data_IF_181108988338
#
_entry.id   IF_181108988338
#
_cell.length_a   1.000
_cell.length_b   1.000
_cell.length_c   1.000
_cell.angle_alpha   90.00
_cell.angle_beta   90.00
_cell.angle_gamma   90.00
#
_symmetry.space_group_name_H-M   'P 1'
#
loop_
_entity.id
_entity.type
_entity.pdbx_description
1 polymer ?
#
# COMPACT_ATOMS: atom_id res chain seq x y z
N UNK A 1 5.29 58.80 49.22
CA UNK A 1 5.74 57.83 50.59
C UNK A 1 5.72 56.26 49.60
N UNK A 2 6.50 55.58 50.43
CA UNK A 2 6.64 54.35 50.50
C UNK A 2 6.13 53.10 49.12
N UNK A 3 7.47 52.43 48.73
CA UNK A 3 7.62 51.23 48.04
C UNK A 3 6.75 50.18 48.10
N UNK A 4 6.72 49.28 46.97
CA UNK A 4 6.86 47.76 47.41
C UNK A 4 6.29 47.11 46.14
N UNK A 5 6.34 46.59 45.12
CA UNK A 5 7.83 45.07 45.70
C UNK A 5 7.01 43.96 44.37
N UNK A 6 8.55 43.88 43.80
CA UNK A 6 8.94 42.87 42.68
C UNK A 6 8.32 41.63 42.61
N UNK A 7 8.12 40.58 41.08
CA UNK A 7 8.67 39.21 41.37
C UNK A 7 8.21 38.93 39.60
N UNK A 8 9.03 39.21 38.35
CA UNK A 8 9.64 38.56 37.21
C UNK A 8 10.13 37.37 37.30
N UNK A 9 9.61 36.21 37.12
CA UNK A 9 11.02 34.94 37.13
C UNK A 9 11.04 34.97 35.73
N UNK A 10 12.26 35.56 34.85
CA UNK A 10 12.41 34.78 33.30
C UNK A 10 13.86 33.61 33.93
N UNK A 11 13.46 32.54 33.50
CA UNK A 11 14.09 31.51 33.16
C UNK A 11 15.33 31.85 31.93
N UNK A 12 16.22 31.90 32.44
CA UNK A 12 17.42 31.69 31.19
C UNK A 12 17.91 30.46 31.06
N UNK A 13 17.88 29.68 29.66
CA UNK A 13 18.77 28.14 29.71
C UNK A 13 19.37 28.56 28.37
N UNK A 14 21.17 28.80 28.39
CA UNK A 14 21.85 29.47 27.24
C UNK A 14 22.28 28.28 25.76
N UNK A 15 22.81 28.85 25.09
CA UNK A 15 23.46 28.07 23.64
C UNK A 15 24.29 27.84 24.18
N UNK A 16 25.22 26.08 24.02
CA UNK A 16 26.60 25.94 23.74
C UNK A 16 26.94 25.09 22.76
N UNK A 17 27.15 25.84 21.39
CA UNK A 17 28.11 25.56 20.32
C UNK A 17 29.43 24.83 20.70
N UNK A 18 29.96 24.04 20.10
CA UNK A 18 31.45 23.29 20.32
C UNK A 18 31.78 21.73 19.37
N UNK A 19 32.79 22.45 18.84
CA UNK A 19 33.13 21.70 17.26
C UNK A 19 34.55 20.89 17.38
N UNK A 20 34.71 19.66 15.99
CA UNK A 20 35.83 19.23 15.42
C UNK A 20 36.05 18.07 16.76
N UNK A 21 37.26 17.42 16.46
CA UNK A 21 37.24 16.59 15.38
C UNK A 21 37.61 14.94 15.35
N UNK A 22 38.24 14.11 14.24
CA UNK A 22 38.66 13.14 14.71
C UNK A 22 39.97 12.79 14.41
N UNK A 23 40.44 11.52 15.00
CA UNK A 23 41.70 11.05 14.44
C UNK A 23 42.30 9.73 15.35
N UNK A 24 42.35 8.52 15.13
CA UNK A 24 43.50 7.09 14.53
C UNK A 24 44.77 7.32 15.83
N UNK A 25 44.62 5.34 16.10
CA UNK A 25 45.70 5.03 16.20
C UNK A 25 46.35 4.97 17.37
N UNK A 26 46.66 3.65 17.98
CA UNK A 26 47.56 3.17 19.58
C UNK A 26 47.34 1.96 19.90
N UNK A 27 47.84 0.80 19.74
CA UNK A 27 48.18 -0.66 20.02
C UNK A 27 49.26 -0.56 20.46
N UNK A 28 50.12 -1.84 21.63
CA UNK A 28 49.88 -2.50 22.49
C UNK A 28 50.12 -2.77 23.75
N UNK A 29 49.56 -3.34 24.54
CA UNK A 29 50.62 -3.74 25.47
C UNK A 29 49.75 -5.35 25.69
N UNK A 30 50.95 -6.26 26.40
CA UNK A 30 50.51 -7.36 26.63
C UNK A 30 49.80 -8.36 27.43
N UNK A 31 49.57 -9.12 27.08
CA UNK A 31 48.61 -10.28 28.57
C UNK A 31 48.67 -11.45 27.78
N UNK A 32 49.61 -12.62 28.82
CA UNK A 32 50.26 -13.85 28.45
C UNK A 32 48.95 -14.80 28.53
N UNK A 33 49.14 -16.00 27.61
CA UNK A 33 48.00 -17.37 28.08
C UNK A 33 48.09 -17.90 27.22
N UNK A 34 49.05 -19.09 26.17
CA UNK A 34 48.66 -20.07 25.76
C UNK A 34 48.01 -21.16 26.03
N UNK A 35 46.75 -21.65 24.95
CA UNK A 35 46.29 -23.04 25.06
C UNK A 35 45.82 -23.27 23.76
N UNK A 36 46.62 -24.02 22.59
CA UNK A 36 45.63 -24.64 21.53
C UNK A 36 44.38 -25.42 21.86
N UNK A 37 43.13 -25.00 21.09
CA UNK A 37 42.91 -25.97 20.57
C UNK A 37 41.82 -25.63 19.00
N UNK A 38 42.08 -26.09 18.18
CA UNK A 38 41.08 -26.84 17.28
C UNK A 38 40.02 -25.76 16.62
N UNK A 39 40.31 -24.97 15.38
CA UNK A 39 39.40 -24.34 14.64
C UNK A 39 37.57 -25.44 14.45
N UNK A 40 36.40 -25.03 14.73
CA UNK A 40 35.20 -25.55 13.98
C UNK A 40 34.54 -24.68 13.34
N UNK A 41 34.11 -24.43 12.26
CA UNK A 41 33.90 -23.55 11.41
C UNK A 41 32.51 -23.74 11.64
N UNK A 42 31.43 -22.55 12.21
CA UNK A 42 30.21 -22.46 12.28
C UNK A 42 29.74 -22.64 11.03
N UNK A 43 28.71 -23.77 10.54
CA UNK A 43 28.23 -23.21 9.44
C UNK A 43 26.57 -22.65 10.20
N UNK A 44 26.51 -21.40 10.04
CA UNK A 44 25.18 -20.74 10.77
C UNK A 44 24.07 -21.24 9.46
N UNK A 45 23.41 -21.80 9.88
CA UNK A 45 22.20 -22.37 8.76
C UNK A 45 21.00 -21.47 9.09
N UNK A 46 20.77 -20.40 8.06
CA UNK A 46 19.45 -19.30 8.56
C UNK A 46 18.10 -20.58 8.55
N UNK A 47 17.35 -20.14 9.41
CA UNK A 47 15.91 -20.46 9.40
C UNK A 47 15.26 -20.48 8.07
N UNK A 48 14.90 -21.18 7.09
CA UNK A 48 14.04 -20.98 5.92
C UNK A 48 12.65 -21.09 6.49
N UNK A 49 12.33 -20.03 6.24
CA UNK A 49 10.62 -19.70 5.89
C UNK A 49 9.94 -20.61 5.58
N UNK A 50 9.45 -21.53 6.67
CA UNK A 50 8.09 -22.27 6.43
C UNK A 50 7.14 -21.79 5.25
N UNK A 51 7.08 -22.77 4.12
CA UNK A 51 6.29 -22.63 3.10
C UNK A 51 5.28 -22.55 3.90
N UNK A 52 4.14 -21.27 3.58
CA UNK A 52 2.70 -21.10 3.59
C UNK A 52 1.47 -22.51 3.32
N UNK A 53 0.88 -22.91 4.00
CA UNK A 53 0.22 -24.26 3.47
C UNK A 53 -0.81 -23.35 2.72
N UNK A 54 -1.24 -24.65 1.10
CA UNK A 54 -1.99 -24.04 0.44
C UNK A 54 -3.39 -23.82 1.08
N UNK A 55 -4.02 -22.86 0.67
CA UNK A 55 -5.41 -22.26 1.01
C UNK A 55 -5.75 -23.51 0.26
N UNK A 56 -7.44 -23.91 0.92
CA UNK A 56 -8.49 -24.73 0.49
C UNK A 56 -8.78 -24.63 -0.68
N UNK A 57 -9.40 -25.51 -1.62
CA UNK A 57 -9.67 -25.62 -3.08
C UNK A 57 -11.25 -25.39 -2.92
N UNK A 58 -11.32 -23.98 -3.01
CA UNK A 58 -12.57 -23.28 -3.12
C UNK A 58 -12.82 -23.02 -4.80
N UNK A 59 -13.76 -23.49 -5.46
CA UNK A 59 -13.74 -23.40 -6.76
C UNK A 59 -13.98 -21.50 -7.47
N UNK A 60 -13.09 -20.96 -7.75
CA UNK A 60 -12.71 -19.97 -8.22
C UNK A 60 -14.01 -19.81 -8.94
N UNK A 61 -14.96 -18.66 -8.49
CA UNK A 61 -15.94 -18.24 -9.45
C UNK A 61 -15.01 -17.28 -11.05
N UNK A 62 -15.06 -17.71 -11.98
CA UNK A 62 -14.67 -17.18 -12.78
C UNK A 62 -14.71 -15.76 -12.87
N UNK A 63 -12.87 -15.03 -12.80
CA UNK A 63 -13.17 -13.67 -12.96
C UNK A 63 -13.57 -13.36 -14.64
N UNK A 64 -14.70 -12.57 -14.41
CA UNK A 64 -14.61 -11.32 -15.82
C UNK A 64 -13.49 -10.10 -15.53
N UNK A 65 -12.53 -10.71 -16.28
CA UNK A 65 -11.65 -9.67 -16.03
C UNK A 65 -12.35 -8.93 -17.22
N UNK A 66 -12.79 -7.28 -17.27
CA UNK A 66 -13.07 -6.47 -18.31
C UNK A 66 -12.16 -6.16 -19.29
N UNK A 67 -12.07 -6.48 -20.45
CA UNK A 67 -11.57 -6.02 -21.45
C UNK A 67 -10.58 -4.62 -21.16
N UNK A 68 -8.95 -4.82 -20.97
CA UNK A 68 -8.65 -4.05 -20.90
C UNK A 68 -8.20 -3.15 -21.78
N UNK A 69 -8.62 -1.62 -21.70
CA UNK A 69 -8.18 -0.57 -22.61
C UNK A 69 -7.57 -1.02 -23.10
N UNK A 70 -7.77 -0.92 -24.65
CA UNK A 70 -6.41 -0.71 -25.88
C UNK A 70 -5.63 0.46 -25.56
N UNK A 71 -4.06 -0.22 -25.89
CA UNK A 71 -2.93 0.91 -25.80
C UNK A 71 -3.24 2.04 -26.30
N UNK A 72 -3.24 3.15 -25.91
CA UNK A 72 -3.43 4.44 -26.90
C UNK A 72 -5.42 4.73 -27.69
N UNK A 73 -5.92 3.34 -26.86
CA UNK A 73 -7.30 4.11 -26.57
C UNK A 73 -7.77 5.03 -25.41
N UNK A 74 -8.02 6.35 -25.52
CA UNK A 74 -7.69 7.77 -24.95
C UNK A 74 -8.35 7.46 -23.67
N UNK A 75 -7.70 7.97 -22.31
CA UNK A 75 -7.78 7.79 -21.19
C UNK A 75 -7.15 9.71 -20.96
N UNK A 76 -8.00 10.19 -20.09
CA UNK A 76 -7.49 11.62 -19.89
C UNK A 76 -8.16 12.71 -19.73
N UNK A 77 -8.37 13.66 -19.91
CA UNK A 77 -8.99 15.15 -20.34
C UNK A 77 -9.05 15.18 -21.54
N UNK A 78 -10.43 15.23 -22.43
CA UNK A 78 -11.05 14.89 -23.45
C UNK A 78 -10.99 13.67 -24.11
N UNK A 79 -11.51 12.91 -23.07
CA UNK A 79 -12.36 11.58 -24.11
C UNK A 79 -12.69 10.49 -23.11
N UNK A 80 -14.00 10.45 -23.83
CA UNK A 80 -15.28 9.83 -23.33
C UNK A 80 -15.62 9.20 -21.80
N UNK A 81 -14.94 9.12 -20.78
CA UNK A 81 -14.89 9.01 -19.50
C UNK A 81 -16.05 9.82 -19.15
N UNK A 82 -17.45 9.17 -18.17
CA UNK A 82 -17.97 9.80 -17.89
C UNK A 82 -17.14 10.68 -16.22
N UNK A 83 -17.69 12.07 -16.15
CA UNK A 83 -17.04 12.72 -15.12
C UNK A 83 -17.39 11.87 -13.51
N UNK A 84 -16.27 12.11 -12.85
CA UNK A 84 -16.63 11.34 -11.38
C UNK A 84 -17.31 12.26 -10.71
N UNK A 85 -18.63 11.62 -10.43
CA UNK A 85 -19.67 12.19 -9.76
C UNK A 85 -19.03 12.09 -8.45
N UNK A 86 -19.29 13.06 -7.36
CA UNK A 86 -18.82 13.20 -6.29
C UNK A 86 -20.16 12.56 -5.35
N UNK A 87 -21.34 12.49 -6.24
CA UNK A 87 -22.71 12.30 -5.30
C UNK A 87 -23.24 12.80 -4.15
N UNK A 88 -22.54 14.58 -3.72
CA UNK A 88 -22.74 14.87 -2.80
C UNK A 88 -21.93 14.68 -1.39
N UNK A 89 -21.02 13.29 -1.61
CA UNK A 89 -20.13 13.33 -0.40
C UNK A 89 -18.49 14.31 -0.76
N UNK A 90 -18.32 14.36 0.85
CA UNK A 90 -16.83 14.72 0.79
C UNK A 90 -15.70 13.85 0.60
N UNK A 91 -14.93 13.92 -0.58
CA UNK A 91 -13.84 13.18 -0.71
C UNK A 91 -13.06 12.60 0.69
N UNK A 92 -12.72 11.38 0.85
CA UNK A 92 -12.18 10.60 1.74
C UNK A 92 -10.50 10.56 1.69
N UNK A 93 -9.88 11.72 0.58
CA UNK A 93 -8.38 11.79 0.13
C UNK A 93 -8.82 12.94 -0.90
N UNK A 94 -7.79 13.74 -0.86
CA UNK A 94 -7.08 15.19 -1.85
C UNK A 94 -7.56 14.59 -2.84
N UNK A 95 -8.02 15.51 -3.85
CA UNK A 95 -8.93 15.56 -4.94
C UNK A 95 -7.98 14.98 -5.96
N UNK A 96 -6.65 15.13 -6.01
CA UNK A 96 -6.02 14.28 -6.79
C UNK A 96 -5.47 12.92 -7.15
N UNK A 97 -5.49 12.94 -5.22
CA UNK A 97 -5.11 11.29 -4.90
C UNK A 97 -6.32 10.40 -5.10
N UNK A 98 -7.45 11.14 -4.93
CA UNK A 98 -9.22 10.22 -5.56
C UNK A 98 -8.94 10.23 -7.28
N UNK A 99 -8.78 10.97 -7.83
CA UNK A 99 -8.60 11.00 -9.57
C UNK A 99 -7.90 9.95 -9.55
N UNK A 100 -6.46 9.98 -9.22
CA UNK A 100 -5.59 8.48 -9.52
C UNK A 100 -5.60 7.76 -8.92
N UNK A 101 -6.45 7.32 -7.96
CA UNK A 101 -7.32 5.94 -7.81
C UNK A 101 -7.96 5.56 -8.75
N UNK A 102 -8.98 6.76 -9.24
CA UNK A 102 -10.39 6.44 -10.09
C UNK A 102 -9.66 5.62 -11.23
N UNK A 103 -8.49 6.47 -11.78
CA UNK A 103 -7.60 6.48 -12.71
C UNK A 103 -7.40 5.00 -13.19
N UNK A 104 -6.22 4.69 -11.86
CA UNK A 104 -5.71 3.59 -11.73
C UNK A 104 -6.89 2.27 -11.94
N UNK A 105 -7.80 2.14 -11.38
CA UNK A 105 -8.66 1.25 -11.20
C UNK A 105 -9.34 1.09 -12.41
N UNK A 106 -10.00 2.32 -12.91
CA UNK A 106 -10.13 2.22 -14.54
C UNK A 106 -9.44 1.35 -15.95
N UNK A 107 -8.13 2.17 -15.94
CA UNK A 107 -6.82 1.98 -16.61
C UNK A 107 -6.27 0.39 -16.14
N UNK A 108 -6.22 0.07 -15.53
CA UNK A 108 -5.60 -1.03 -14.52
C UNK A 108 -6.67 -2.16 -14.34
N UNK A 109 -7.45 -3.13 -14.76
CA UNK A 109 -8.68 -4.14 -14.25
C UNK A 109 -7.58 -5.34 -14.21
N UNK A 110 -6.89 -5.85 -15.06
CA UNK A 110 -5.57 -7.05 -14.73
C UNK A 110 -4.94 -6.82 -13.46
N UNK A 111 -4.81 -5.47 -12.97
CA UNK A 111 -4.44 -5.59 -11.44
C UNK A 111 -5.92 -5.48 -10.34
N UNK A 112 -6.27 -4.23 -10.38
CA UNK A 112 -7.51 -3.75 -9.94
C UNK A 112 -8.31 -5.17 -9.72
N UNK A 113 -8.84 -6.07 -10.64
CA UNK A 113 -9.65 -6.81 -10.45
C UNK A 113 -9.45 -8.13 -9.42
N UNK A 114 -7.66 -8.11 -9.00
CA UNK A 114 -7.35 -9.16 -8.15
C UNK A 114 -6.73 -9.06 -6.84
N UNK A 115 -6.95 -7.83 -6.74
CA UNK A 115 -6.52 -6.78 -5.46
C UNK A 115 -7.84 -6.98 -4.50
N UNK A 116 -8.12 -7.49 -3.59
CA UNK A 116 -9.20 -7.28 -2.48
C UNK A 116 -9.29 -6.11 -1.63
N UNK A 117 -10.40 -5.96 -1.32
CA UNK A 117 -10.92 -4.80 -1.19
C UNK A 117 -11.46 -5.18 0.46
N UNK A 118 -10.66 -4.29 1.89
CA UNK A 118 -11.23 -4.24 3.63
C UNK A 118 -12.29 -3.28 4.21
N UNK A 119 -12.76 -3.09 2.95
CA UNK A 119 -14.00 -1.85 4.02
C UNK A 119 -14.95 -2.73 3.99
N UNK A 120 -15.72 -3.69 3.96
CA UNK A 120 -16.60 -4.62 4.53
C UNK A 120 -17.29 -4.01 3.22
N UNK A 121 -17.46 -3.78 2.21
CA UNK A 121 -17.69 -3.48 0.72
C UNK A 121 -18.41 -4.56 0.06
N UNK A 122 -17.69 -5.89 0.32
CA UNK A 122 -18.26 -7.24 0.14
C UNK A 122 -19.84 -7.70 0.19
N UNK A 123 -20.32 -7.23 1.91
CA UNK A 123 -21.56 -7.44 1.55
C UNK A 123 -22.24 -6.20 0.68
N UNK A 124 -22.08 -5.30 0.13
CA UNK A 124 -22.95 -4.37 -1.17
C UNK A 124 -22.79 -5.03 -2.26
N UNK A 125 -21.64 -6.09 -2.36
CA UNK A 125 -21.45 -6.85 -3.63
C UNK A 125 -20.44 -6.60 -4.81
N UNK A 126 -19.08 -5.86 -3.69
CA UNK A 126 -18.56 -5.57 -4.54
C UNK A 126 -17.12 -6.69 -4.37
N UNK A 127 -16.67 -7.13 -5.24
CA UNK A 127 -15.79 -8.35 -5.52
C UNK A 127 -14.37 -8.12 -4.93
N UNK A 128 -13.79 -6.89 -5.48
CA UNK A 128 -12.20 -6.52 -5.79
C UNK A 128 -12.25 -4.84 -5.83
N UNK A 129 -10.93 -5.04 -5.78
CA UNK A 129 -10.80 -3.16 -5.72
C UNK A 129 -11.44 -2.45 -6.75
N UNK A 130 -11.65 -2.96 -7.76
CA UNK A 130 -12.03 -1.96 -9.25
C UNK A 130 -13.51 -1.84 -8.97
N UNK A 131 -13.84 -3.02 -8.30
CA UNK A 131 -15.56 -2.84 -8.19
C UNK A 131 -15.90 -1.79 -7.22
N UNK A 132 -15.35 -1.01 -6.53
CA UNK A 132 -15.09 -0.01 -5.25
C UNK A 132 -15.33 1.44 -6.31
N UNK A 133 -14.77 1.37 -7.63
CA UNK A 133 -14.85 2.42 -8.27
C UNK A 133 -15.51 2.59 -9.84
N UNK A 134 -15.43 1.31 -10.41
CA UNK A 134 -16.28 1.03 -11.86
C UNK A 134 -17.44 0.33 -11.46
N UNK A 135 -18.30 1.15 -11.75
CA UNK A 135 -19.60 0.21 -11.80
C UNK A 135 -20.25 -0.38 -13.39
N UNK A 136 -19.50 0.17 -14.27
CA UNK A 136 -20.29 -0.18 -15.79
C UNK A 136 -18.57 0.04 -16.47
N UNK A 137 -18.79 -0.46 -17.93
CA UNK A 137 -17.94 -0.29 -18.71
C UNK A 137 -19.00 -1.49 -20.00
N UNK A 138 -18.60 -0.05 -21.34
CA UNK A 138 -18.78 -0.48 -22.42
C UNK A 138 -17.93 -2.18 -23.03
N UNK A 139 -18.85 -2.80 -23.98
CA UNK A 139 -17.83 -4.00 -24.88
C UNK A 139 -16.25 -3.37 -25.44
N UNK A 140 -15.68 -2.34 -25.19
CA UNK A 140 -14.16 -1.78 -25.48
C UNK A 140 -13.56 -1.74 -23.90
N UNK A 141 -14.08 -2.20 -23.20
CA UNK A 141 -13.66 -1.71 -21.71
C UNK A 141 -13.49 -0.36 -21.21
N UNK A 142 -14.45 0.85 -21.76
CA UNK A 142 -14.31 1.83 -21.27
C UNK A 142 -15.58 1.98 -20.30
N UNK A 143 -15.02 3.01 -19.07
CA UNK A 143 -15.50 3.12 -18.47
C UNK A 143 -17.21 3.81 -18.63
N UNK A 144 -18.24 3.36 -18.22
CA UNK A 144 -19.61 4.23 -18.60
C UNK A 144 -20.06 4.50 -17.68
N UNK A 145 -19.92 4.17 -16.25
CA UNK A 145 -20.53 4.42 -14.87
C UNK A 145 -19.25 4.42 -13.64
N UNK A 146 -19.39 5.44 -12.83
CA UNK A 146 -18.30 5.58 -11.74
C UNK A 146 -19.28 4.74 -10.34
N UNK A 147 -18.78 4.15 -9.55
CA UNK A 147 -19.48 3.50 -8.40
C UNK A 147 -18.95 4.35 -7.05
N UNK A 148 -20.12 5.31 -6.56
CA UNK A 148 -20.14 6.21 -5.79
C UNK A 148 -19.17 5.85 -4.61
N UNK A 149 -19.26 4.69 -3.81
CA UNK A 149 -18.62 3.90 -3.12
C UNK A 149 -17.13 4.43 -2.84
N UNK A 150 -16.43 4.63 -4.25
CA UNK A 150 -14.96 4.90 -4.74
C UNK A 150 -14.64 6.49 -4.24
N UNK A 151 -15.31 7.38 -4.11
CA UNK A 151 -15.28 8.58 -3.84
C UNK A 151 -15.13 9.08 -2.49
N UNK A 152 -15.93 8.19 -1.64
CA UNK A 152 -16.16 7.97 0.02
C UNK A 152 -15.42 6.99 0.88
N UNK A 153 -14.61 6.46 0.07
CA UNK A 153 -14.08 5.19 1.19
C UNK A 153 -12.87 5.55 0.85
N UNK A 154 -12.29 5.64 2.12
CA UNK A 154 -10.52 5.45 2.23
C UNK A 154 -9.98 5.26 2.21
N UNK A 155 -10.62 3.78 2.50
CA UNK A 155 -9.83 2.28 2.57
C UNK A 155 -9.61 1.69 0.57
N UNK A 156 -10.47 2.02 -0.13
CA UNK A 156 -10.93 2.08 -1.10
C UNK A 156 -9.29 2.46 -2.21
N UNK A 157 -8.99 3.87 -1.95
CA UNK A 157 -8.53 4.81 -2.05
C UNK A 157 -7.28 4.50 -2.00
N UNK A 158 -6.92 3.71 -0.51
CA UNK A 158 -5.51 3.76 -0.47
C UNK A 158 -5.06 2.27 -1.00
N UNK A 159 -5.84 1.72 -1.08
CA UNK A 159 -5.50 0.10 -1.58
C UNK A 159 -5.20 0.19 -3.09
N UNK A 160 -6.31 1.37 -3.87
CA UNK A 160 -5.77 1.55 -5.35
C UNK A 160 -4.37 2.43 -5.23
N UNK A 161 -4.12 2.95 -4.76
CA UNK A 161 -3.05 4.28 -5.09
C UNK A 161 -1.81 3.11 -4.38
N UNK A 162 -1.76 2.20 -3.08
CA UNK A 162 -0.55 1.47 -3.20
C UNK A 162 -0.81 0.54 -4.20
N UNK A 163 -1.28 -0.13 -4.46
CA UNK A 163 -1.24 -1.13 -5.95
C UNK A 163 -0.60 -0.36 -6.83
N UNK A 164 -1.29 0.74 -7.35
CA UNK A 164 -0.51 2.07 -8.70
C UNK A 164 0.68 1.91 -8.15
N UNK A 165 1.61 2.04 -6.85
CA UNK A 165 2.76 2.52 -7.15
C UNK A 165 3.44 1.45 -7.16
N UNK A 166 2.98 0.04 -6.23
CA UNK A 166 3.66 -1.19 -6.77
C UNK A 166 3.64 -1.68 -7.84
N UNK A 167 2.46 -1.55 -8.82
CA UNK A 167 2.66 -1.86 -10.17
C UNK A 167 3.68 -1.06 -11.45
N UNK A 168 3.47 -0.11 -10.96
CA UNK A 168 4.38 1.69 -11.34
C UNK A 168 6.14 0.99 -10.97
N UNK A 169 6.46 0.13 -10.07
CA UNK A 169 7.63 -0.17 -9.93
C UNK A 169 7.78 -1.76 -10.34
N UNK A 170 7.13 -1.87 -11.06
CA UNK A 170 7.27 -3.80 -11.92
C UNK A 170 6.41 -4.79 -10.78
N UNK A 171 6.27 -4.54 -10.09
CA UNK A 171 5.42 -5.58 -9.20
C UNK A 171 4.69 -6.33 -9.46
N UNK A 172 4.71 -7.82 -9.54
CA UNK A 172 3.80 -8.31 -9.79
C UNK A 172 2.07 -8.46 -9.69
N UNK A 173 1.48 -8.79 -10.06
CA UNK A 173 -0.33 -9.00 -9.52
C UNK A 173 -0.14 -9.71 -8.15
N UNK A 174 0.34 -10.94 -8.38
CA UNK A 174 0.59 -11.55 -7.07
C UNK A 174 1.00 -10.85 -5.79
N UNK A 175 2.52 -10.34 -6.05
CA UNK A 175 2.88 -9.41 -4.93
C UNK A 175 2.16 -8.55 -4.69
N UNK A 176 1.17 -7.70 -5.35
CA UNK A 176 0.49 -6.70 -4.78
C UNK A 176 -0.71 -7.08 -4.47
N UNK A 177 -1.59 -7.99 -4.41
CA UNK A 177 -2.18 -8.57 -3.68
C UNK A 177 -1.77 -9.55 -2.72
N UNK A 178 -0.62 -9.90 -2.27
CA UNK A 178 0.20 -10.53 -1.47
C UNK A 178 0.34 -9.21 0.11
N UNK A 179 0.55 -7.87 -0.74
CA UNK A 179 0.94 -6.81 0.24
C UNK A 179 -0.19 -6.52 0.90
N UNK A 180 -1.39 -6.24 0.24
CA UNK A 180 -2.62 -5.62 0.36
C UNK A 180 -3.07 -6.73 1.38
N UNK A 181 -3.10 -7.99 1.35
CA UNK A 181 -3.84 -8.84 2.27
C UNK A 181 -2.53 -9.01 3.49
N UNK A 182 -1.56 -8.61 3.74
CA UNK A 182 -0.85 -8.70 4.75
C UNK A 182 -1.06 -7.40 5.67
N UNK A 183 -1.33 -6.16 4.97
CA UNK A 183 -1.18 -4.93 5.26
C UNK A 183 -3.09 -4.74 6.24
N UNK A 184 -3.61 -5.67 5.94
CA UNK A 184 -5.47 -5.20 6.15
C UNK A 184 -5.93 -6.82 6.77
N UNK A 185 -5.65 -7.35 6.28
CA UNK A 185 -6.16 -9.07 6.86
C UNK A 185 -6.23 -9.30 8.07
N UNK A 186 -5.15 -8.40 9.09
CA UNK A 186 -4.79 -8.87 10.45
C UNK A 186 -5.91 -8.05 11.48
N UNK A 187 -6.06 -6.53 10.60
CA UNK A 187 -7.30 -5.72 11.50
C UNK A 187 -8.08 -6.19 11.12
N UNK A 188 -9.18 -6.48 9.71
CA UNK A 188 -10.22 -6.74 9.09
C UNK A 188 -10.13 -8.18 8.29
N UNK A 189 -10.50 -9.39 9.30
CA UNK A 189 -9.71 -10.92 8.44
C UNK A 189 -11.44 -11.15 8.04
N UNK A 190 -12.56 -10.33 8.74
CA UNK A 190 -14.04 -11.00 7.64
C UNK A 190 -14.08 -10.29 7.03
N UNK A 191 -13.43 -9.52 6.24
CA UNK A 191 -13.79 -8.03 5.17
C UNK A 191 -13.23 -8.46 4.16
N UNK A 192 -12.38 -9.28 3.60
CA UNK A 192 -11.77 -9.24 2.51
C UNK A 192 -13.05 -9.50 1.39
N UNK A 193 -13.64 -8.94 0.47
CA UNK A 193 -13.75 -9.35 -0.70
C UNK A 193 -13.63 -10.40 -1.10
N UNK A 194 -14.97 -11.08 -2.01
CA UNK A 194 -14.98 -12.29 -2.69
C UNK A 194 -13.62 -12.55 -3.93
N UNK A 195 -12.65 -12.13 -3.88
CA UNK A 195 -11.65 -11.61 -5.11
C UNK A 195 -11.08 -12.93 -5.24
N UNK A 196 -10.63 -13.31 -6.62
CA UNK A 196 -10.73 -14.45 -7.39
C UNK A 196 -9.02 -14.49 -7.27
N UNK A 197 -7.82 -15.52 -7.11
CA UNK A 197 -6.51 -15.53 -7.71
C UNK A 197 -6.24 -15.11 -8.88
N UNK A 198 -5.19 -14.42 -9.05
CA UNK A 198 -4.20 -13.69 -10.06
C UNK A 198 -4.17 -15.12 -10.84
N UNK A 199 -4.28 -14.61 -12.18
CA UNK A 199 -3.65 -16.47 -13.12
C UNK A 199 -2.12 -16.16 -12.73
N UNK A 200 -1.89 -17.54 -12.65
CA UNK A 200 -0.20 -17.15 -12.70
C UNK A 200 0.28 -17.55 -13.54
N UNK A 201 1.47 -16.96 -13.70
CA UNK A 201 2.36 -16.51 -14.80
C UNK A 201 2.01 -15.18 -15.63
N UNK A 202 1.30 -14.16 -15.30
CA UNK A 202 1.56 -13.19 -15.94
C UNK A 202 1.28 -11.90 -15.08
#
# INVERSE_FOLDING_TARGET
MSKLGFAVVALCGALALGACSNNEAGTPAAGSGDAATTGAAATGSAPQAALATPEPDYPQPAVVIPPRPKPGAPHGPGFDMPLIELGGYAPSRPMDVLKDAHMFAADHPEVASYVPCYCGCGSAGHKNNADCFVKGRDPEGRVTEWEPHGVACAVCIDIAVDSMKMKNSGASVMAIRKKVQNDYRPNFPNSETPTPAPLQGK
#
